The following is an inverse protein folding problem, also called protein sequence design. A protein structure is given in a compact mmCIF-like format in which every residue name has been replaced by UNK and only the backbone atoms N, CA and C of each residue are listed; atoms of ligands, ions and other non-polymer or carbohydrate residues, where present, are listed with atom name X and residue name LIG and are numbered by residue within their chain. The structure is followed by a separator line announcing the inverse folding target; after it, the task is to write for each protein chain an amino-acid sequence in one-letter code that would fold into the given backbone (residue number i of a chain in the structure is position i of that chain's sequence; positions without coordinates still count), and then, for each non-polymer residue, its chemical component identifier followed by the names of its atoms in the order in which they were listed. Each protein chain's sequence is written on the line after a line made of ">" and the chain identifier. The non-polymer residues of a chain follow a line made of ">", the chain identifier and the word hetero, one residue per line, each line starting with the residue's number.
data_IF_657159796008
#
_entry.id   IF_657159796008
#
_cell.length_a   1.000
_cell.length_b   1.000
_cell.length_c   1.000
_cell.angle_alpha   90.00
_cell.angle_beta   90.00
_cell.angle_gamma   90.00
#
_symmetry.space_group_name_H-M   'P 1'
#
loop_
_entity.id
_entity.type
_entity.pdbx_description
1 polymer ?
#
# COMPACT_ATOMS: atom_id res chain seq x y z
N UNK A 1 -21.50 -11.21 -14.45
CA UNK A 1 -22.23 -11.07 -15.61
C UNK A 1 -23.81 -11.15 -15.35
N UNK A 2 -24.38 -10.36 -15.85
CA UNK A 2 -25.21 -10.33 -15.84
C UNK A 2 -26.52 -11.28 -17.15
N UNK A 3 -27.46 -12.35 -16.36
CA UNK A 3 -27.93 -13.75 -17.18
C UNK A 3 -29.48 -13.28 -16.78
N UNK A 4 -30.24 -12.87 -17.91
CA UNK A 4 -31.48 -12.51 -17.37
C UNK A 4 -31.83 -11.77 -15.96
N UNK A 5 -32.46 -11.74 -15.50
CA UNK A 5 -32.73 -11.07 -14.26
C UNK A 5 -32.03 -11.67 -12.75
N UNK A 6 -30.99 -12.41 -13.40
CA UNK A 6 -30.08 -12.41 -12.05
C UNK A 6 -28.26 -12.20 -12.40
N UNK A 7 -27.57 -11.75 -11.40
CA UNK A 7 -26.96 -11.86 -11.46
C UNK A 7 -25.79 -12.88 -10.88
N UNK A 8 -24.70 -13.43 -11.82
CA UNK A 8 -23.62 -14.15 -11.56
C UNK A 8 -22.50 -13.65 -11.58
N UNK A 9 -22.38 -13.85 -10.14
CA UNK A 9 -20.69 -13.45 -9.62
C UNK A 9 -20.19 -14.97 -8.84
N UNK A 10 -18.83 -14.43 -8.90
CA UNK A 10 -17.54 -15.61 -8.67
C UNK A 10 -17.35 -15.23 -7.21
N UNK A 11 -17.52 -15.31 -5.95
CA UNK A 11 -16.99 -14.76 -4.11
C UNK A 11 -16.17 -15.53 -4.64
N UNK A 12 -15.40 -14.85 -3.55
CA UNK A 12 -13.81 -15.51 -3.18
C UNK A 12 -14.03 -15.00 -1.40
N UNK A 13 -13.81 -16.59 -0.70
CA UNK A 13 -13.74 -16.07 0.70
C UNK A 13 -12.46 -16.78 0.95
N UNK A 14 -11.32 -15.75 1.07
CA UNK A 14 -10.38 -15.77 1.83
C UNK A 14 -9.46 -15.45 3.06
N UNK A 15 -8.76 -16.65 3.50
CA UNK A 15 -7.92 -16.08 4.80
C UNK A 15 -6.56 -16.19 4.49
N UNK A 16 -6.27 -14.85 5.37
CA UNK A 16 -5.06 -14.75 4.78
C UNK A 16 -4.12 -14.10 5.93
N UNK A 17 -3.14 -15.06 6.36
CA UNK A 17 -2.12 -14.67 7.51
C UNK A 17 -1.05 -13.91 6.88
N UNK A 18 -1.10 -12.91 7.76
CA UNK A 18 0.10 -11.41 7.46
C UNK A 18 1.06 -11.34 8.63
N UNK A 19 2.76 -11.36 7.95
CA UNK A 19 3.05 -10.89 8.93
C UNK A 19 3.09 -9.50 9.32
N UNK A 20 2.34 -8.71 8.70
CA UNK A 20 1.94 -7.61 9.17
C UNK A 20 0.66 -7.03 10.28
N UNK A 21 1.27 -6.26 11.38
CA UNK A 21 -0.16 -6.31 12.43
C UNK A 21 -0.60 -5.24 12.44
N UNK A 22 -0.94 -4.30 10.84
CA UNK A 22 -2.35 -3.78 10.69
C UNK A 22 -2.12 -3.74 9.18
N UNK A 23 -3.53 -3.90 8.76
CA UNK A 23 -4.02 -3.62 7.51
C UNK A 23 -4.20 -1.80 7.24
N UNK A 24 -3.52 -0.78 8.37
CA UNK A 24 -3.59 0.57 8.32
C UNK A 24 -2.45 0.57 7.22
N UNK A 25 -2.83 1.27 6.09
CA UNK A 25 -2.77 1.82 5.20
C UNK A 25 -1.40 3.11 5.33
N UNK A 26 -0.69 3.03 4.88
CA UNK A 26 -0.17 4.39 5.73
C UNK A 26 -0.74 5.78 4.97
N UNK A 27 -0.88 7.34 5.11
CA UNK A 27 -1.28 8.37 4.66
C UNK A 27 -0.51 8.23 3.10
N UNK A 28 -1.50 8.66 2.17
CA UNK A 28 -0.62 8.22 0.92
C UNK A 28 0.43 9.62 0.43
N UNK A 29 0.42 10.62 1.10
CA UNK A 29 1.72 11.49 1.17
C UNK A 29 2.52 11.17 2.20
N UNK A 30 2.43 10.07 2.89
CA UNK A 30 3.58 9.61 4.08
C UNK A 30 4.09 8.39 2.86
N UNK A 31 3.63 7.63 1.83
CA UNK A 31 3.79 6.95 0.62
C UNK A 31 4.58 7.02 0.04
N UNK A 32 4.36 8.11 -0.87
CA UNK A 32 5.17 8.78 -1.58
C UNK A 32 6.46 8.88 -1.83
N UNK A 33 6.36 10.02 -0.22
CA UNK A 33 7.52 10.53 -0.18
C UNK A 33 8.61 8.79 0.42
N UNK A 34 8.59 8.44 1.18
CA UNK A 34 8.87 6.83 1.34
C UNK A 34 9.39 6.54 0.01
N UNK A 35 8.79 6.04 -0.89
CA UNK A 35 8.77 5.70 -2.71
C UNK A 35 10.36 6.55 -2.94
N UNK A 36 9.91 7.95 -3.06
CA UNK A 36 10.97 9.02 -3.49
C UNK A 36 12.24 8.85 -3.01
N UNK A 37 12.14 8.39 -1.57
CA UNK A 37 13.80 8.06 -1.25
C UNK A 37 14.08 7.18 -1.56
N UNK A 38 13.30 5.71 -1.82
CA UNK A 38 13.61 4.15 -1.71
C UNK A 38 14.14 4.51 -3.55
N UNK A 39 13.57 5.59 -4.33
CA UNK A 39 13.93 5.05 -5.81
C UNK A 39 14.79 6.07 -6.13
N UNK A 40 15.24 6.87 -4.79
CA UNK A 40 17.02 7.82 -5.02
C UNK A 40 17.86 6.81 -4.68
N UNK A 41 17.83 6.11 -3.64
CA UNK A 41 18.73 5.22 -2.99
C UNK A 41 18.92 4.06 -4.57
N UNK A 42 17.95 3.54 -4.91
CA UNK A 42 17.92 2.25 -5.19
C UNK A 42 18.71 2.99 -7.08
N UNK A 43 18.92 4.22 -7.35
CA UNK A 43 19.33 4.57 -8.69
C UNK A 43 20.91 5.16 -8.09
N UNK A 44 21.48 4.79 -6.54
CA UNK A 44 22.88 4.78 -6.30
C UNK A 44 22.84 5.85 -5.53
N UNK A 45 22.32 6.91 -5.22
CA UNK A 45 22.59 7.76 -4.27
C UNK A 45 22.84 7.52 -2.80
N UNK A 46 23.68 7.99 -2.32
CA UNK A 46 24.21 7.89 -0.91
C UNK A 46 23.13 9.10 -0.32
N UNK A 47 23.05 8.47 0.81
CA UNK A 47 22.31 8.64 2.63
C UNK A 47 22.79 10.45 2.44
N UNK A 48 23.81 11.23 1.84
CA UNK A 48 24.23 12.45 1.88
C UNK A 48 23.42 13.22 0.96
N UNK A 49 23.93 12.33 -0.22
CA UNK A 49 23.16 12.93 -1.35
C UNK A 49 21.79 13.48 -1.50
N UNK A 50 21.14 12.03 -0.79
CA UNK A 50 19.43 12.18 -0.55
C UNK A 50 19.20 13.53 0.18
N UNK A 51 19.92 13.45 1.27
CA UNK A 51 19.39 14.64 2.70
C UNK A 51 19.89 16.09 1.52
N UNK A 52 21.04 16.21 1.01
CA UNK A 52 20.91 16.99 0.28
C UNK A 52 19.83 17.48 -1.19
N UNK A 53 19.51 16.57 -1.87
CA UNK A 53 18.78 16.49 -2.90
C UNK A 53 17.60 16.89 -1.98
N UNK A 54 16.94 16.08 -1.02
CA UNK A 54 15.56 16.48 -0.39
C UNK A 54 15.47 18.15 0.08
N UNK A 55 16.37 18.45 0.85
CA UNK A 55 16.44 19.91 1.46
C UNK A 55 16.09 21.28 0.42
N UNK A 56 17.41 21.18 -0.55
CA UNK A 56 17.57 21.61 -1.98
C UNK A 56 15.94 22.08 -2.83
N UNK A 57 15.39 21.08 -2.93
CA UNK A 57 13.80 20.79 -3.28
C UNK A 57 13.03 21.36 -2.14
N UNK A 58 13.43 21.64 -1.35
CA UNK A 58 12.26 22.29 -0.02
C UNK A 58 11.62 21.23 0.74
N UNK A 59 11.78 19.82 0.20
CA UNK A 59 11.43 18.73 1.00
C UNK A 59 11.66 18.67 2.40
N UNK A 60 10.80 19.55 3.03
CA UNK A 60 10.73 19.11 4.87
C UNK A 60 10.07 17.67 5.29
N UNK A 61 10.74 17.16 6.71
CA UNK A 61 10.43 15.87 7.54
C UNK A 61 8.81 16.05 7.32
N UNK A 62 8.01 15.21 7.92
CA UNK A 62 7.03 15.27 8.77
C UNK A 62 6.53 16.16 9.66
N UNK A 63 7.54 16.73 10.37
CA UNK A 63 7.79 17.85 11.63
C UNK A 63 7.90 18.64 10.97
N UNK A 64 8.48 19.49 9.95
CA UNK A 64 8.95 20.72 8.81
C UNK A 64 10.42 20.66 8.91
N UNK A 65 10.93 19.68 9.79
CA UNK A 65 12.68 20.01 9.78
C UNK A 65 12.92 19.35 8.53
N UNK A 66 14.58 19.75 8.81
CA UNK A 66 15.50 19.00 7.34
C UNK A 66 15.82 17.73 7.70
N UNK A 67 16.50 17.56 6.71
CA UNK A 67 16.40 15.88 6.32
C UNK A 67 18.27 15.66 6.85
N UNK A 68 18.77 14.96 7.04
CA UNK A 68 20.07 14.83 7.75
C UNK A 68 19.99 13.28 7.25
N UNK A 69 21.57 12.97 6.66
CA UNK A 69 21.92 11.66 6.38
C UNK A 69 21.50 10.37 7.65
N UNK A 70 21.74 10.55 8.31
CA UNK A 70 21.16 9.64 9.73
C UNK A 70 19.44 9.33 9.67
N UNK A 71 18.86 10.07 9.13
CA UNK A 71 17.73 10.33 9.32
C UNK A 71 17.16 9.48 7.71
N UNK A 72 17.74 9.70 7.04
CA UNK A 72 17.70 8.90 5.37
C UNK A 72 18.08 7.90 5.71
N UNK A 73 18.96 7.27 6.23
CA UNK A 73 18.95 5.61 6.74
C UNK A 73 18.39 5.11 7.75
N UNK A 74 17.80 5.61 8.66
CA UNK A 74 16.94 4.74 9.26
C UNK A 74 15.46 4.99 8.79
N UNK A 75 15.17 5.78 7.73
CA UNK A 75 13.87 5.56 7.01
C UNK A 75 13.90 4.66 5.76
N UNK A 76 15.07 4.64 5.11
CA UNK A 76 15.42 3.08 4.42
C UNK A 76 15.61 2.24 4.89
N UNK A 77 16.11 2.11 6.43
CA UNK A 77 15.54 1.06 6.68
C UNK A 77 14.90 0.48 7.09
N UNK A 78 13.57 1.53 7.94
CA UNK A 78 12.66 0.84 8.20
C UNK A 78 11.34 0.53 7.33
N UNK A 79 11.81 1.58 6.30
CA UNK A 79 10.82 1.14 4.74
C UNK A 79 11.05 -0.15 4.17
N UNK A 80 12.27 -0.52 3.98
CA UNK A 80 12.75 -1.89 3.64
C UNK A 80 12.47 -2.78 4.51
N UNK A 81 12.13 -3.14 5.43
CA UNK A 81 11.68 -4.36 6.13
C UNK A 81 10.25 -3.96 6.65
N UNK A 82 9.24 -2.65 6.20
CA UNK A 82 8.38 -3.29 5.84
C UNK A 82 8.01 -3.58 4.45
N UNK A 83 8.72 -3.03 3.57
CA UNK A 83 8.44 -4.11 2.04
C UNK A 83 8.97 -5.70 2.23
N UNK A 84 9.75 -5.88 3.08
CA UNK A 84 10.21 -7.59 3.25
C UNK A 84 9.22 -8.01 4.42
N UNK A 85 8.33 -7.64 5.44
CA UNK A 85 7.19 -8.01 6.11
C UNK A 85 5.69 -8.14 5.15
N UNK A 86 5.71 -7.31 4.07
CA UNK A 86 4.36 -7.20 3.18
C UNK A 86 5.14 -8.33 2.02
N UNK A 87 6.42 -8.96 1.83
CA UNK A 87 6.33 -10.12 0.75
C UNK A 87 5.48 -11.29 1.64
N UNK A 88 5.60 -11.72 2.76
CA UNK A 88 5.54 -12.84 3.63
C UNK A 88 4.28 -12.60 4.11
N UNK A 89 3.09 -12.98 3.03
CA UNK A 89 1.94 -13.18 3.49
C UNK A 89 1.90 -14.96 2.91
N UNK A 90 0.85 -15.59 3.70
CA UNK A 90 0.72 -16.64 3.63
C UNK A 90 -0.84 -17.25 3.22
N UNK A 91 -1.46 -17.54 2.03
CA UNK A 91 -2.67 -18.48 1.79
C UNK A 91 -2.80 -19.07 2.35
N UNK A 92 -4.04 -19.13 3.70
CA UNK A 92 -4.07 -20.43 4.17
C UNK A 92 -5.28 -21.08 3.91
N UNK A 93 -6.34 -19.90 2.92
CA UNK A 93 -7.64 -21.01 2.70
C UNK A 93 -7.80 -20.18 1.21
N UNK A 94 -8.45 -20.27 0.47
CA UNK A 94 -9.70 -19.89 -0.45
C UNK A 94 -10.64 -20.64 -0.71
N UNK A 95 -11.54 -20.32 -0.76
CA UNK A 95 -13.20 -20.62 -0.68
C UNK A 95 -13.89 -20.04 -1.65
N UNK A 96 -14.08 -20.90 -3.52
CA UNK A 96 -14.47 -20.53 -4.07
C UNK A 96 -16.14 -20.85 -4.15
N UNK A 97 -17.31 -20.14 -4.81
CA UNK A 97 -18.88 -19.89 -4.93
C UNK A 97 -18.92 -19.18 -5.63
N UNK A 98 -19.81 -19.73 -6.79
CA UNK A 98 -20.60 -19.11 -8.01
C UNK A 98 -22.00 -18.42 -7.08
N UNK A 99 -22.40 -17.58 -7.47
CA UNK A 99 -23.77 -17.08 -6.51
C UNK A 99 -24.66 -16.41 -7.60
N UNK A 100 -25.48 -16.81 -7.58
CA UNK A 100 -26.60 -16.04 -8.43
C UNK A 100 -27.70 -15.74 -7.86
N UNK A 101 -27.65 -14.03 -7.93
CA UNK A 101 -28.64 -13.58 -7.25
C UNK A 101 -29.52 -12.85 -8.11
N UNK A 102 -30.84 -12.87 -7.65
CA UNK A 102 -32.32 -12.84 -8.55
C UNK A 102 -31.94 -11.00 -8.36
N UNK A 103 -32.25 -10.16 -8.98
CA UNK A 103 -31.70 -8.59 -9.13
C UNK A 103 -33.64 -8.24 -8.81
N UNK A 104 -33.72 -7.77 -7.37
CA UNK A 104 -34.64 -6.91 -6.88
C UNK A 104 -34.64 -5.49 -7.51
N UNK A 105 -35.85 -5.46 -8.42
CA UNK A 105 -35.70 -3.74 -9.14
C UNK A 105 -36.94 -3.48 -8.31
N UNK A 106 -36.69 -2.46 -7.40
CA UNK A 106 -37.65 -1.91 -6.45
C UNK A 106 -37.73 -0.28 -7.78
N UNK A 107 -39.69 -0.79 -7.69
CA UNK A 107 -39.70 0.71 -8.85
C UNK A 107 -39.82 1.68 -7.85
N UNK A 108 -38.30 2.90 -8.83
CA UNK A 108 -38.06 4.37 -8.60
C UNK A 108 -39.56 4.96 -8.39
N UNK A 109 -40.53 5.03 -7.50
CA UNK A 109 -41.60 5.87 -7.72
C UNK A 109 -41.56 7.49 -8.18
N UNK A 110 -42.01 7.76 -8.95
CA UNK A 110 -41.90 8.90 -9.26
C UNK A 110 -42.82 9.95 -8.83
#
# INVERSE_FOLDING_TARGET
>A
MIYGDHRLFIQFNTILELNNTSLITLNPQRTERLKLIKSLSDGGMSNIEISDYLNTKGLKTPKGKDYYPKLIWVTLKKYNNRLERSRSYKVIRVVERLVVQKLTIFPVEF
#
